data_IF_986713540520
#
_entry.id   IF_986713540520
#
_cell.length_a   1.000
_cell.length_b   1.000
_cell.length_c   1.000
_cell.angle_alpha   90.00
_cell.angle_beta   90.00
_cell.angle_gamma   90.00
#
_symmetry.space_group_name_H-M   'P 1'
#
loop_
_entity.id
_entity.type
_entity.pdbx_description
1 polymer ?
#
# COMPACT_ATOMS: atom_id res chain seq x y z
N UNK A 1 15.89 72.60 41.73
CA UNK A 1 15.17 71.49 41.62
C UNK A 1 14.42 71.52 40.37
N UNK A 2 14.79 70.69 39.16
CA UNK A 2 13.71 70.57 38.55
C UNK A 2 13.88 69.03 38.08
N UNK A 3 12.22 68.72 37.92
CA UNK A 3 11.66 67.00 37.99
C UNK A 3 11.81 66.91 36.76
N UNK A 4 12.56 65.38 36.17
CA UNK A 4 12.07 64.95 34.66
C UNK A 4 11.78 63.71 35.07
N UNK A 5 10.72 63.34 34.94
CA UNK A 5 10.77 61.64 34.31
C UNK A 5 8.96 61.76 33.85
N UNK A 6 8.82 61.90 32.23
CA UNK A 6 7.81 61.59 31.81
C UNK A 6 8.02 61.20 30.46
N UNK A 7 9.39 61.11 29.63
CA UNK A 7 9.80 60.86 28.02
C UNK A 7 9.78 59.26 28.01
N UNK A 8 10.57 58.78 29.12
CA UNK A 8 10.61 57.11 29.04
C UNK A 8 9.78 56.60 28.81
N UNK A 9 8.51 56.80 29.80
CA UNK A 9 7.00 55.93 30.11
C UNK A 9 6.59 55.80 28.65
N UNK A 10 6.55 56.97 27.93
CA UNK A 10 5.91 56.74 26.59
C UNK A 10 6.09 56.04 25.14
N UNK A 11 7.66 56.39 25.73
CA UNK A 11 8.00 55.49 24.16
C UNK A 11 8.24 54.23 24.64
N UNK A 12 8.11 53.48 25.68
CA UNK A 12 7.89 52.09 26.07
C UNK A 12 6.60 51.29 25.48
N UNK A 13 5.21 52.13 26.03
CA UNK A 13 4.36 52.16 25.61
C UNK A 13 4.07 52.36 23.84
N UNK A 14 4.59 52.99 23.47
CA UNK A 14 4.82 53.09 21.94
C UNK A 14 5.13 51.69 21.48
N UNK A 15 5.99 51.20 22.01
CA UNK A 15 7.19 49.86 21.32
C UNK A 15 6.47 48.61 21.65
N UNK A 16 5.40 48.62 22.69
CA UNK A 16 4.44 47.44 23.13
C UNK A 16 3.01 47.67 22.57
N UNK A 17 3.17 48.75 21.94
CA UNK A 17 1.27 48.89 21.26
C UNK A 17 1.54 48.69 19.93
N UNK A 18 2.99 48.68 18.70
CA UNK A 18 3.43 48.70 18.16
C UNK A 18 3.57 46.96 18.06
N UNK A 19 4.48 46.49 18.55
CA UNK A 19 4.56 44.54 18.45
C UNK A 19 3.38 44.53 19.09
N UNK A 20 2.43 45.01 19.57
CA UNK A 20 0.63 44.44 19.50
C UNK A 20 0.32 44.48 18.44
N UNK A 21 0.26 45.26 17.66
CA UNK A 21 -0.29 45.55 16.20
C UNK A 21 0.28 44.74 15.45
N UNK A 22 1.99 43.96 14.94
CA UNK A 22 2.90 43.43 14.67
C UNK A 22 2.03 42.18 14.68
N UNK A 23 1.86 41.56 15.81
CA UNK A 23 1.54 40.09 16.63
C UNK A 23 -0.39 40.06 16.03
N UNK A 24 -0.87 40.82 16.28
CA UNK A 24 -2.35 40.97 15.69
C UNK A 24 -2.26 40.84 14.01
N UNK A 25 -1.58 41.62 13.30
CA UNK A 25 -1.80 41.47 11.98
C UNK A 25 -1.07 40.04 11.60
N UNK A 26 -0.01 39.64 11.92
CA UNK A 26 0.78 38.56 11.80
C UNK A 26 -0.60 37.16 11.87
N UNK A 27 -0.96 37.31 13.35
CA UNK A 27 -2.57 36.78 13.45
C UNK A 27 -3.53 36.61 12.57
N UNK A 28 -3.75 37.88 12.18
CA UNK A 28 -4.71 38.01 11.21
C UNK A 28 -4.75 37.37 10.30
N UNK A 29 -3.31 37.79 9.25
CA UNK A 29 -2.15 36.97 8.30
C UNK A 29 -2.79 35.51 8.17
N UNK A 30 -2.74 34.79 9.46
CA UNK A 30 -2.37 33.29 9.66
C UNK A 30 -4.37 32.87 9.88
N UNK A 31 -5.17 33.75 10.20
CA UNK A 31 -6.54 32.78 10.41
C UNK A 31 -7.24 33.80 8.94
N UNK A 32 -6.62 34.30 7.99
CA UNK A 32 -6.93 34.93 6.48
C UNK A 32 -6.77 33.68 5.71
N UNK A 33 -5.70 33.32 6.27
CA UNK A 33 -4.69 31.83 5.01
C UNK A 33 -5.54 30.97 5.72
N UNK A 34 -5.49 30.88 7.09
CA UNK A 34 -6.64 29.33 7.45
C UNK A 34 -8.08 29.60 6.79
N UNK A 35 -8.86 30.58 6.91
CA UNK A 35 -10.39 31.26 6.00
C UNK A 35 -10.19 30.64 4.78
N UNK A 36 -9.14 31.27 3.72
CA UNK A 36 -9.00 31.07 2.49
C UNK A 36 -8.70 29.31 2.16
N UNK A 37 -8.06 29.30 3.21
CA UNK A 37 -8.10 27.30 3.14
C UNK A 37 -9.16 27.10 3.13
N UNK A 38 -10.04 26.91 3.89
CA UNK A 38 -10.96 26.54 4.76
C UNK A 38 -12.28 27.14 3.63
N UNK A 39 -12.23 27.82 2.82
CA UNK A 39 -13.43 28.27 2.12
C UNK A 39 -12.86 27.65 0.70
N UNK A 40 -11.48 27.56 0.04
CA UNK A 40 -11.28 26.70 -1.03
C UNK A 40 -11.65 25.24 -0.79
N UNK A 41 -11.02 24.77 0.41
CA UNK A 41 -11.60 23.24 0.74
C UNK A 41 -13.24 23.03 0.77
N UNK A 42 -13.97 23.72 0.87
CA UNK A 42 -15.47 23.92 1.12
C UNK A 42 -16.11 23.77 -0.34
N UNK A 43 -15.31 24.79 -1.61
CA UNK A 43 -16.00 25.25 -3.02
C UNK A 43 -15.21 24.08 -3.79
N UNK A 44 -14.14 23.94 -3.84
CA UNK A 44 -13.59 22.84 -4.67
C UNK A 44 -13.56 21.39 -3.88
N UNK A 45 -14.81 20.77 -4.89
CA UNK A 45 -14.81 19.31 -4.69
C UNK A 45 -13.61 18.46 -4.75
N UNK A 46 -12.70 18.67 -4.07
CA UNK A 46 -11.25 18.03 -4.12
C UNK A 46 -11.35 16.45 -4.21
N UNK A 47 -12.78 15.89 -4.10
CA UNK A 47 -12.70 14.37 -4.07
C UNK A 47 -13.16 14.42 -5.80
N UNK A 48 -13.39 15.04 -6.35
CA UNK A 48 -13.59 15.01 -8.19
C UNK A 48 -12.00 15.51 -8.83
N UNK A 49 -11.29 15.87 -8.16
CA UNK A 49 -9.88 15.80 -8.60
C UNK A 49 -9.00 15.22 -8.11
N UNK A 50 -8.86 14.37 -7.10
CA UNK A 50 -7.67 13.71 -6.07
C UNK A 50 -8.41 12.15 -6.93
N UNK A 51 -8.96 11.86 -7.14
CA UNK A 51 -10.29 10.38 -7.41
C UNK A 51 -10.74 9.83 -6.41
N UNK A 52 -11.15 8.60 -6.09
CA UNK A 52 -10.89 7.59 -5.36
C UNK A 52 -9.83 7.12 -4.90
N UNK A 53 -9.12 6.79 -3.53
CA UNK A 53 -7.81 5.99 -2.93
C UNK A 53 -8.22 4.80 -2.81
N UNK A 54 -7.38 4.00 -3.19
CA UNK A 54 -7.51 2.53 -2.75
C UNK A 54 -6.83 2.19 -1.60
N UNK A 55 -6.16 3.14 -0.99
CA UNK A 55 -4.88 2.72 0.07
C UNK A 55 -5.54 3.46 1.45
N UNK A 56 -5.80 2.95 2.69
CA UNK A 56 -6.26 3.65 3.97
C UNK A 56 -5.04 4.32 4.45
N UNK A 57 -3.73 4.46 4.47
CA UNK A 57 -2.58 4.97 4.53
C UNK A 57 -2.80 4.14 6.52
N UNK A 58 -3.54 2.98 6.99
CA UNK A 58 -3.11 2.10 8.00
C UNK A 58 -2.17 0.64 7.44
N UNK A 59 -2.78 0.53 6.39
CA UNK A 59 -1.46 -1.01 6.01
C UNK A 59 -0.65 -0.28 5.37
N UNK A 60 0.31 -1.34 5.11
CA UNK A 60 1.48 -0.94 4.26
C UNK A 60 1.14 -0.47 2.80
N UNK A 61 1.84 0.27 2.17
CA UNK A 61 1.42 0.78 0.72
C UNK A 61 2.82 -0.42 -0.31
N UNK A 62 1.82 -0.81 -1.22
CA UNK A 62 3.06 -2.03 -1.93
C UNK A 62 2.89 -1.57 -3.43
N UNK A 63 4.05 -1.40 -3.95
CA UNK A 63 4.11 -0.87 -5.36
C UNK A 63 5.10 -1.61 -6.51
N UNK A 64 5.24 -1.84 -7.16
CA UNK A 64 5.65 -2.32 -8.34
C UNK A 64 7.15 -0.84 -8.86
N UNK A 65 8.06 -1.09 -9.11
CA UNK A 65 9.12 0.06 -9.42
C UNK A 65 9.90 -0.51 -10.27
N UNK A 66 9.00 0.24 -12.35
CA UNK A 66 9.40 0.25 -13.19
C UNK A 66 11.23 0.62 -12.87
N UNK A 67 12.24 0.63 -12.69
CA UNK A 67 13.23 0.88 -12.60
C UNK A 67 14.70 -0.15 -13.10
N UNK A 68 16.17 0.14 -13.14
CA UNK A 68 17.07 -0.83 -13.17
C UNK A 68 17.68 -1.32 -12.16
N UNK A 69 17.95 -2.47 -11.15
CA UNK A 69 16.68 -3.35 -11.70
C UNK A 69 15.62 -3.04 -11.30
N UNK A 70 14.18 -3.82 -11.50
CA UNK A 70 13.42 -3.74 -11.53
C UNK A 70 13.06 -3.94 -9.98
N UNK A 71 12.59 -3.26 -9.28
CA UNK A 71 12.14 -3.23 -7.99
C UNK A 71 10.77 -3.82 -7.48
N UNK A 72 10.14 -3.95 -5.80
CA UNK A 72 9.08 -3.53 -5.38
C UNK A 72 9.23 -2.81 -4.12
N UNK A 73 8.43 -1.46 -3.72
CA UNK A 73 8.48 -0.25 -3.01
C UNK A 73 7.31 -0.84 -2.16
N UNK A 74 7.67 -0.70 -1.06
CA UNK A 74 7.33 -1.10 0.30
C UNK A 74 7.62 0.00 1.02
N UNK A 75 6.52 1.00 1.23
CA UNK A 75 6.43 1.78 2.83
C UNK A 75 5.43 0.93 3.72
N UNK A 76 5.61 0.55 5.16
CA UNK A 76 5.47 0.26 5.94
C UNK A 76 5.18 1.05 7.08
N UNK A 77 3.91 1.20 7.73
CA UNK A 77 3.69 2.51 8.83
C UNK A 77 4.04 2.59 9.60
N UNK A 78 3.97 0.93 10.55
CA UNK A 78 4.03 0.77 11.59
C UNK A 78 5.41 -0.65 11.77
N UNK A 79 6.96 -0.62 12.27
CA UNK A 79 7.45 0.22 12.69
C UNK A 79 7.67 1.59 10.85
N UNK A 80 7.53 2.90 11.22
CA UNK A 80 7.66 3.78 9.94
C UNK A 80 8.98 3.53 9.06
N UNK A 81 9.16 2.98 8.02
CA UNK A 81 10.21 2.52 7.40
C UNK A 81 9.94 2.28 5.62
N UNK A 82 10.56 2.98 4.86
CA UNK A 82 10.45 2.03 3.26
C UNK A 82 12.01 0.58 3.11
N UNK A 83 11.16 0.23 1.99
CA UNK A 83 11.87 -0.91 1.50
C UNK A 83 12.22 -0.95 0.29
N UNK A 84 13.00 -1.38 -0.40
CA UNK A 84 13.45 -1.43 -1.98
C UNK A 84 13.86 -2.31 -2.32
N UNK A 85 12.74 -3.20 -3.17
CA UNK A 85 13.39 -5.22 -2.65
C UNK A 85 13.61 -4.77 -4.57
N UNK A 86 15.22 -5.25 -4.77
CA UNK A 86 15.52 -5.90 -6.45
C UNK A 86 15.42 -6.67 -7.17
N UNK A 87 14.60 -7.19 -7.53
CA UNK A 87 14.03 -8.10 -8.63
C UNK A 87 15.33 -8.14 -9.63
N UNK A 88 15.51 -9.15 -9.36
CA UNK A 88 16.11 -9.97 -10.87
C UNK A 88 15.71 -10.50 -12.06
N UNK A 89 15.74 -9.55 -13.39
CA UNK A 89 15.04 -9.23 -14.55
C UNK A 89 15.45 -10.72 -15.63
N UNK A 90 16.11 -11.47 -15.17
CA UNK A 90 17.07 -12.10 -16.04
C UNK A 90 16.02 -14.12 -15.57
N UNK A 91 15.76 -13.81 -13.82
CA UNK A 91 15.08 -14.91 -13.67
C UNK A 91 13.56 -15.24 -14.09
N UNK A 92 13.24 -16.77 -13.90
CA UNK A 92 11.68 -17.27 -14.00
C UNK A 92 11.09 -16.94 -12.78
N UNK A 93 9.78 -16.38 -13.07
CA UNK A 93 8.61 -16.54 -12.20
C UNK A 93 7.69 -16.82 -12.48
N UNK A 94 6.62 -17.46 -11.47
CA UNK A 94 5.35 -18.22 -11.31
C UNK A 94 4.42 -17.60 -12.08
N UNK A 95 3.94 -18.15 -13.26
CA UNK A 95 2.79 -16.96 -13.90
C UNK A 95 1.26 -16.78 -13.59
N UNK A 96 1.12 -17.74 -12.95
CA UNK A 96 -0.30 -18.76 -12.79
C UNK A 96 -0.72 -19.26 -13.65
N UNK A 97 -0.14 -19.05 -14.95
CA UNK A 97 -0.83 -19.78 -16.48
C UNK A 97 -0.22 -21.34 -16.24
N UNK A 98 -1.71 -22.46 -16.28
CA UNK A 98 -0.89 -23.30 -16.42
C UNK A 98 -0.30 -23.81 -18.12
N UNK A 99 -0.16 -23.00 -19.18
CA UNK A 99 0.02 -23.64 -19.95
C UNK A 99 1.50 -22.69 -20.18
N UNK A 100 1.67 -21.28 -19.59
CA UNK A 100 3.38 -21.18 -19.42
C UNK A 100 3.22 -20.72 -17.92
N UNK A 101 3.37 -21.97 -16.92
CA UNK A 101 3.48 -21.69 -15.65
C UNK A 101 4.52 -20.91 -15.22
N UNK A 102 5.61 -21.11 -16.14
CA UNK A 102 6.76 -20.01 -15.51
C UNK A 102 7.28 -18.66 -16.59
N UNK A 103 7.47 -17.71 -16.44
CA UNK A 103 7.86 -16.63 -17.56
C UNK A 103 9.46 -16.10 -16.83
N UNK A 104 10.38 -15.52 -17.81
CA UNK A 104 11.32 -14.67 -17.35
C UNK A 104 10.75 -13.26 -17.48
N UNK A 105 10.90 -12.30 -16.33
CA UNK A 105 10.60 -11.11 -15.91
C UNK A 105 11.03 -10.18 -16.75
N UNK A 106 11.97 -9.94 -17.41
CA UNK A 106 12.15 -9.39 -18.34
C UNK A 106 11.36 -9.58 -19.87
N UNK A 107 10.97 -10.56 -19.97
CA UNK A 107 9.87 -10.61 -21.30
C UNK A 107 8.71 -10.05 -20.59
N UNK A 108 8.40 -10.42 -19.93
CA UNK A 108 6.75 -10.12 -18.70
C UNK A 108 6.74 -7.81 -19.09
N UNK A 109 8.05 -7.71 -18.54
CA UNK A 109 8.31 -6.31 -18.78
C UNK A 109 8.46 -5.52 -20.12
N UNK A 110 8.76 -6.61 -20.88
CA UNK A 110 8.97 -6.22 -22.28
C UNK A 110 7.71 -5.54 -23.26
N UNK A 111 6.82 -7.09 -22.62
CA UNK A 111 5.45 -6.79 -23.39
C UNK A 111 4.66 -5.70 -22.80
N UNK A 112 4.76 -4.71 -21.83
CA UNK A 112 4.21 -3.66 -21.22
C UNK A 112 3.22 -3.70 -20.91
N UNK A 113 2.60 -5.55 -20.59
CA UNK A 113 1.10 -5.79 -20.40
C UNK A 113 1.37 -5.64 -18.63
N UNK A 114 1.38 -4.47 -17.83
CA UNK A 114 1.40 -4.01 -16.65
C UNK A 114 0.75 -4.86 -15.51
N UNK A 115 -1.02 -5.03 -16.07
CA UNK A 115 -1.59 -6.10 -14.78
C UNK A 115 -1.15 -7.28 -14.96
N UNK A 116 -1.13 -8.06 -15.75
CA UNK A 116 0.11 -9.12 -16.14
C UNK A 116 1.17 -9.10 -15.37
N UNK A 117 1.96 -8.17 -15.22
CA UNK A 117 3.61 -7.60 -14.58
C UNK A 117 3.12 -7.82 -13.29
N UNK A 118 2.30 -7.50 -12.65
CA UNK A 118 1.93 -6.98 -11.31
C UNK A 118 1.17 -8.37 -10.76
N UNK A 119 0.36 -8.77 -11.51
CA UNK A 119 -0.36 -10.39 -10.97
C UNK A 119 0.71 -11.45 -10.95
N UNK A 120 1.72 -11.35 -12.05
CA UNK A 120 2.76 -12.21 -11.57
C UNK A 120 3.66 -11.87 -10.46
N UNK A 121 3.90 -10.70 -10.16
CA UNK A 121 4.65 -10.09 -8.90
C UNK A 121 4.11 -10.69 -7.99
N UNK A 122 2.73 -10.35 -7.48
CA UNK A 122 1.86 -10.93 -6.38
C UNK A 122 1.62 -12.11 -6.42
N UNK A 123 1.91 -13.18 -7.14
CA UNK A 123 1.57 -14.32 -7.34
C UNK A 123 3.04 -15.13 -6.08
N UNK A 124 4.08 -15.12 -7.40
CA UNK A 124 5.51 -14.90 -6.53
C UNK A 124 6.39 -14.56 -5.30
N UNK A 125 5.76 -13.36 -4.89
CA UNK A 125 6.03 -13.07 -3.63
C UNK A 125 4.96 -13.28 -2.40
N UNK A 126 3.39 -13.76 -3.42
CA UNK A 126 2.78 -14.05 -1.80
C UNK A 126 1.98 -12.78 -1.70
N UNK A 127 1.66 -11.39 -2.24
CA UNK A 127 1.12 -10.75 -1.86
C UNK A 127 0.96 -9.53 -2.70
N UNK A 128 -0.76 -9.52 -2.23
CA UNK A 128 -1.41 -8.14 -3.23
C UNK A 128 -0.36 -6.75 -3.64
N UNK A 129 -0.30 -6.76 -4.88
CA UNK A 129 0.47 -5.60 -5.50
C UNK A 129 -0.39 -4.97 -6.42
N UNK A 130 -1.00 -4.09 -6.04
CA UNK A 130 -2.27 -3.29 -7.03
C UNK A 130 -1.57 -2.14 -8.04
N UNK A 131 -0.79 -1.60 -7.00
CA UNK A 131 0.23 0.01 -7.56
C UNK A 131 1.43 -0.41 -8.60
N UNK A 132 1.54 0.41 -9.27
CA UNK A 132 2.83 0.40 -10.01
C UNK A 132 3.52 2.14 -10.39
N UNK A 133 4.54 2.23 -10.58
CA UNK A 133 5.15 3.19 -10.88
C UNK A 133 6.42 2.98 -11.75
N UNK A 134 6.21 3.76 -13.04
CA UNK A 134 7.37 3.36 -14.32
C UNK A 134 8.23 4.69 -14.08
N UNK A 135 9.61 4.87 -13.96
CA UNK A 135 10.48 5.58 -14.29
C UNK A 135 11.24 4.81 -15.46
N UNK A 136 11.21 6.30 -16.38
CA UNK A 136 12.40 6.25 -17.51
C UNK A 136 13.63 6.35 -16.65
N UNK A 137 14.05 5.13 -17.15
CA UNK A 137 15.74 5.11 -17.04
C UNK A 137 16.47 5.56 -15.39
N UNK A 138 15.86 4.88 -14.31
CA UNK A 138 16.37 5.65 -13.40
C UNK A 138 16.99 3.90 -12.62
N UNK A 139 18.11 4.42 -12.21
CA UNK A 139 18.85 3.47 -11.40
C UNK A 139 18.59 2.95 -10.28
N UNK A 140 18.63 2.11 -9.23
CA UNK A 140 18.54 1.88 -8.06
C UNK A 140 19.53 1.24 -7.07
N UNK A 141 20.43 2.72 -7.47
CA UNK A 141 21.83 2.43 -6.56
C UNK A 141 21.34 3.51 -5.54
N UNK A 142 21.87 3.75 -4.09
CA UNK A 142 21.65 4.08 -3.10
C UNK A 142 21.32 6.04 -3.07
N UNK A 143 22.71 6.52 -3.88
CA UNK A 143 22.76 8.08 -4.00
C UNK A 143 21.17 8.56 -4.84
N UNK A 144 20.75 7.56 -5.92
CA UNK A 144 19.64 7.84 -6.85
C UNK A 144 18.45 7.88 -5.76
N UNK A 145 18.43 6.96 -4.94
CA UNK A 145 17.32 6.59 -4.00
C UNK A 145 17.12 7.66 -3.26
N UNK A 146 18.17 8.23 -2.58
CA UNK A 146 18.25 8.76 -1.14
C UNK A 146 17.88 10.53 -1.66
N UNK A 147 18.20 10.47 -3.22
CA UNK A 147 18.13 11.45 -4.12
C UNK A 147 16.35 11.68 -4.23
N UNK A 148 15.96 10.58 -4.38
CA UNK A 148 14.51 10.38 -5.18
C UNK A 148 13.91 11.04 -3.51
N UNK A 149 14.07 10.10 -2.51
CA UNK A 149 13.20 10.71 -1.34
C UNK A 149 13.10 11.72 -0.60
N UNK A 150 14.61 12.37 -0.88
CA UNK A 150 14.60 13.75 0.02
C UNK A 150 13.93 14.39 -1.82
N UNK A 151 13.86 14.66 -2.50
CA UNK A 151 13.00 15.31 -3.53
C UNK A 151 10.91 15.04 -3.07
N UNK A 152 10.98 13.36 -2.79
CA UNK A 152 9.45 13.18 -2.43
C UNK A 152 9.09 13.69 -1.57
N UNK A 153 10.01 13.70 -0.31
CA UNK A 153 10.04 14.32 1.14
C UNK A 153 9.41 15.64 0.90
N UNK A 154 9.92 16.36 0.35
CA UNK A 154 10.17 17.65 0.43
C UNK A 154 8.21 17.90 0.33
N UNK A 155 8.60 19.63 0.80
CA UNK A 155 7.64 20.84 1.39
C UNK A 155 7.01 21.35 -0.39
N UNK A 156 7.27 20.77 -1.60
CA UNK A 156 7.26 21.22 -3.18
C UNK A 156 6.50 20.11 -3.31
N UNK A 157 6.57 19.04 -3.14
CA UNK A 157 6.03 17.42 -3.76
C UNK A 157 3.96 17.85 -3.57
N UNK A 158 3.63 18.22 -2.59
CA UNK A 158 2.13 18.70 -2.61
C UNK A 158 1.71 18.88 -4.05
N UNK A 159 2.18 20.77 -4.45
CA UNK A 159 1.87 21.05 -5.37
C UNK A 159 2.18 20.26 -6.86
N UNK A 160 3.91 19.39 -7.34
CA UNK A 160 3.64 18.90 -7.98
C UNK A 160 2.86 17.72 -8.28
N UNK A 161 2.09 16.91 -6.92
CA UNK A 161 0.94 15.92 -6.91
C UNK A 161 -0.03 16.61 -7.60
N UNK A 162 -0.30 17.64 -7.05
CA UNK A 162 -1.65 18.12 -6.81
C UNK A 162 -1.78 19.35 -8.54
N UNK A 163 -0.51 19.74 -9.06
CA UNK A 163 -0.73 19.85 -10.67
C UNK A 163 -0.31 19.28 -11.85
N UNK A 164 -0.28 17.80 -11.45
CA UNK A 164 0.02 16.76 -11.97
C UNK A 164 1.14 16.29 -12.52
N UNK A 165 2.40 17.75 -12.66
CA UNK A 165 3.96 17.83 -12.75
C UNK A 165 4.41 16.31 -12.38
N UNK A 166 4.11 15.44 -11.14
CA UNK A 166 4.52 14.65 -10.74
C UNK A 166 4.67 13.42 -11.76
N UNK A 167 3.71 13.70 -12.77
CA UNK A 167 3.22 12.45 -13.83
C UNK A 167 3.77 13.50 -15.54
N UNK A 168 4.88 13.74 -15.40
CA UNK A 168 5.79 13.99 -16.29
C UNK A 168 6.05 13.15 -17.26
N UNK A 169 6.27 13.60 -18.48
CA UNK A 169 6.64 11.94 -19.42
C UNK A 169 7.98 11.21 -18.47
N UNK A 170 8.80 11.41 -18.07
CA UNK A 170 8.94 10.67 -17.35
C UNK A 170 8.71 9.45 -16.18
N UNK A 171 7.46 9.62 -15.83
CA UNK A 171 6.98 8.56 -14.78
C UNK A 171 5.26 8.28 -15.23
N UNK A 172 5.13 7.09 -14.96
CA UNK A 172 3.54 6.66 -15.25
C UNK A 172 3.24 5.59 -14.22
N UNK A 173 2.13 6.01 -13.71
CA UNK A 173 1.79 5.21 -12.45
C UNK A 173 -0.15 4.99 -12.56
N UNK A 174 -0.63 4.07 -11.54
CA UNK A 174 -1.95 3.89 -11.48
C UNK A 174 -2.80 4.33 -10.02
N UNK A 175 -1.68 4.93 -9.28
CA UNK A 175 -1.81 5.37 -7.88
C UNK A 175 -2.44 6.22 -7.92
N UNK A 176 -3.25 6.68 -7.03
CA UNK A 176 -4.27 7.66 -7.03
C UNK A 176 -3.56 9.14 -6.50
N UNK A 177 -3.78 10.38 -7.16
CA UNK A 177 -3.43 11.77 -6.67
C UNK A 177 -3.38 11.54 -4.91
N UNK A 178 -4.82 11.10 -4.80
CA UNK A 178 -5.04 11.12 -3.05
C UNK A 178 -3.66 10.37 -2.05
N UNK A 179 -3.85 9.07 -3.06
CA UNK A 179 -2.90 7.78 -2.28
C UNK A 179 -1.39 8.25 -2.39
N UNK A 180 -1.28 9.43 -3.09
CA UNK A 180 0.84 9.86 -3.49
C UNK A 180 0.32 11.47 -2.07
N UNK A 181 -0.86 11.87 -2.06
CA UNK A 181 -0.26 12.89 -0.70
C UNK A 181 -0.57 12.52 0.19
N UNK A 182 -1.47 11.12 0.54
CA UNK A 182 -1.26 10.30 1.80
C UNK A 182 0.10 10.06 1.74
N UNK A 183 1.06 9.10 0.55
CA UNK A 183 1.81 8.58 1.07
C UNK A 183 2.86 9.71 1.28
N UNK A 184 3.24 10.85 0.67
CA UNK A 184 3.90 11.85 0.93
C UNK A 184 3.62 12.63 2.37
N UNK A 185 2.76 12.41 2.84
CA UNK A 185 2.30 12.75 3.89
C UNK A 185 2.98 11.95 5.53
N UNK A 186 2.89 10.55 4.87
CA UNK A 186 4.06 9.66 5.91
C UNK A 186 4.67 9.48 5.53
N UNK A 187 5.40 9.65 4.59
CA UNK A 187 7.37 10.12 3.96
C UNK A 187 7.72 10.46 4.40
N UNK A 188 7.07 12.76 4.51
CA UNK A 188 8.04 13.69 4.70
C UNK A 188 8.69 13.57 6.32
N UNK A 189 8.22 12.30 7.19
CA UNK A 189 8.21 12.80 8.80
C UNK A 189 9.88 11.37 8.54
N UNK A 190 9.52 10.35 7.62
CA UNK A 190 11.08 9.45 8.17
C UNK A 190 12.42 10.11 7.69
N UNK A 191 13.33 9.88 8.33
CA UNK A 191 14.72 9.60 8.04
C UNK A 191 15.07 8.98 7.37
N UNK A 192 16.31 9.48 6.34
CA UNK A 192 16.85 8.54 5.56
C UNK A 192 17.63 7.37 5.83
N UNK A 193 18.14 7.15 7.17
CA UNK A 193 18.08 5.74 7.50
C UNK A 193 17.14 5.03 8.08
N UNK A 194 15.91 5.22 7.11
CA UNK A 194 14.74 4.20 7.56
C UNK A 194 14.07 3.69 6.28
N UNK A 195 15.38 4.19 5.15
CA UNK A 195 15.25 3.56 3.73
C UNK A 195 16.26 2.33 3.41
N UNK A 196 15.74 1.04 3.05
CA UNK A 196 16.67 -0.41 3.14
C UNK A 196 16.22 -0.73 1.34
N UNK A 197 17.12 -0.94 0.47
CA UNK A 197 17.62 -1.79 -0.71
C UNK A 197 17.73 -3.02 -0.09
N UNK A 198 17.18 -3.73 -0.67
CA UNK A 198 17.45 -5.23 -0.18
C UNK A 198 17.52 -5.96 -1.45
N UNK A 199 18.50 -6.84 -1.89
CA UNK A 199 18.98 -7.56 -3.11
C UNK A 199 17.88 -8.57 -2.88
N UNK A 200 17.04 -9.38 -4.14
CA UNK A 200 16.55 -10.72 -3.92
C UNK A 200 16.99 -11.32 -4.97
N UNK A 201 18.09 -10.98 -5.42
CA UNK A 201 18.88 -11.85 -6.15
C UNK A 201 19.36 -13.45 -6.15
N UNK A 202 19.73 -13.57 -5.03
CA UNK A 202 19.76 -14.90 -3.83
C UNK A 202 18.59 -15.64 -3.41
N UNK A 203 17.21 -15.33 -3.74
CA UNK A 203 16.44 -15.97 -2.96
C UNK A 203 15.82 -16.14 -4.89
N UNK A 204 16.60 -17.64 -4.95
CA UNK A 204 16.53 -18.68 -6.34
C UNK A 204 16.92 -19.63 -6.20
N UNK A 205 16.30 -20.74 -6.96
CA UNK A 205 16.05 -22.39 -6.80
C UNK A 205 16.13 -22.33 -8.32
N UNK A 206 17.29 -23.26 -8.53
CA UNK A 206 16.73 -24.56 -9.73
C UNK A 206 15.42 -25.14 -10.39
N UNK A 207 14.36 -24.68 -11.19
CA UNK A 207 13.14 -25.02 -11.10
C UNK A 207 13.54 -26.27 -12.61
N UNK A 208 12.77 -27.36 -12.40
CA UNK A 208 12.92 -28.00 -13.84
C UNK A 208 11.75 -27.52 -14.82
N UNK A 209 11.78 -27.47 -15.70
CA UNK A 209 10.95 -26.91 -16.74
C UNK A 209 10.57 -28.44 -17.59
N UNK A 210 9.09 -28.47 -18.26
CA UNK A 210 8.99 -29.42 -19.21
C UNK A 210 10.08 -30.16 -20.22
N UNK A 211 10.75 -30.90 -20.78
CA UNK A 211 11.76 -31.22 -21.42
C UNK A 211 13.12 -31.92 -20.79
N UNK A 212 12.82 -31.71 -19.10
CA UNK A 212 14.05 -32.20 -18.36
C UNK A 212 15.10 -30.76 -18.69
N UNK A 213 15.05 -29.52 -19.29
CA UNK A 213 15.57 -28.60 -19.01
C UNK A 213 15.27 -27.56 -17.55
N UNK A 214 16.70 -26.92 -16.69
CA UNK A 214 16.80 -26.67 -15.86
C UNK A 214 16.85 -25.12 -15.95
N UNK A 215 15.87 -24.22 -15.50
CA UNK A 215 16.23 -22.72 -15.42
C UNK A 215 16.39 -22.27 -14.21
N UNK A 216 16.86 -20.49 -14.10
CA UNK A 216 16.91 -20.53 -13.08
C UNK A 216 15.47 -19.50 -12.17
N UNK A 217 14.99 -20.09 -11.44
CA UNK A 217 13.59 -19.34 -10.90
C UNK A 217 13.83 -18.51 -9.78
N UNK A 218 12.95 -18.02 -9.42
CA UNK A 218 13.01 -17.30 -7.63
C UNK A 218 12.00 -18.40 -6.59
N UNK A 219 12.83 -18.09 -5.66
CA UNK A 219 12.56 -19.30 -4.58
C UNK A 219 11.28 -18.57 -4.01
N UNK A 220 9.94 -18.96 -3.87
CA UNK A 220 8.70 -17.89 -3.52
C UNK A 220 8.80 -17.83 -2.00
N UNK A 221 8.72 -19.04 -1.28
CA UNK A 221 8.68 -19.03 -0.02
C UNK A 221 9.89 -18.41 0.75
N UNK A 222 11.21 -18.22 0.32
CA UNK A 222 12.77 -17.12 0.52
C UNK A 222 12.09 -15.60 0.39
N UNK A 223 11.67 -15.71 -0.96
CA UNK A 223 10.93 -13.99 -1.27
C UNK A 223 9.74 -13.44 -0.21
N UNK A 224 9.14 -14.60 -0.23
CA UNK A 224 7.66 -14.14 0.67
C UNK A 224 8.49 -14.02 2.15
N UNK A 225 9.14 -14.59 2.77
CA UNK A 225 9.89 -14.70 4.12
C UNK A 225 10.67 -13.21 4.00
N UNK A 226 11.26 -12.77 2.90
CA UNK A 226 12.18 -11.46 3.13
C UNK A 226 10.79 -10.28 3.24
N UNK A 227 10.01 -10.62 2.51
CA UNK A 227 9.09 -9.34 2.30
C UNK A 227 8.12 -8.73 3.26
N UNK A 228 7.68 -10.31 3.91
CA UNK A 228 6.21 -10.45 4.67
C UNK A 228 6.65 -9.20 5.97
N UNK A 229 7.85 -9.40 6.72
CA UNK A 229 7.94 -8.31 7.98
C UNK A 229 7.52 -6.88 7.67
N UNK A 230 8.05 -6.49 6.31
CA UNK A 230 7.40 -4.84 5.68
C UNK A 230 5.90 -5.22 5.30
N UNK A 231 4.97 -5.85 5.17
CA UNK A 231 3.50 -5.97 4.95
C UNK A 231 2.96 -5.98 6.35
N UNK A 232 3.09 -6.46 7.40
CA UNK A 232 2.56 -6.56 8.20
C UNK A 232 1.79 -5.44 8.89
N UNK A 233 0.29 -5.77 9.05
CA UNK A 233 -0.61 -4.13 9.66
C UNK A 233 -0.66 -4.20 11.16
N UNK A 234 0.03 -3.64 12.08
CA UNK A 234 -0.33 -3.50 13.38
C UNK A 234 -1.74 -3.42 13.73
N UNK A 235 -2.43 -2.13 13.25
CA UNK A 235 -3.58 -1.82 13.42
C UNK A 235 -4.93 -3.06 13.08
N UNK A 236 -4.45 -4.36 12.57
CA UNK A 236 -5.36 -4.86 12.89
C UNK A 236 -5.64 -5.62 14.01
N UNK A 237 -6.98 -5.77 14.44
CA UNK A 237 -8.22 -5.73 15.43
C UNK A 237 -7.51 -7.61 16.04
N UNK A 238 -6.48 -7.30 17.24
CA UNK A 238 -6.13 -8.53 17.77
C UNK A 238 -7.37 -9.64 18.20
N UNK A 239 -8.26 -9.51 18.24
CA UNK A 239 -9.45 -10.81 18.74
C UNK A 239 -10.17 -10.72 17.30
N UNK A 240 -10.01 -10.96 16.20
CA UNK A 240 -10.22 -10.49 14.78
C UNK A 240 -9.23 -11.28 13.90
N UNK A 241 -8.07 -11.63 14.39
CA UNK A 241 -6.73 -12.16 13.61
C UNK A 241 -7.23 -13.74 12.86
N UNK A 242 -8.33 -14.17 13.46
CA UNK A 242 -8.63 -15.75 12.65
C UNK A 242 -9.03 -15.59 11.39
N UNK A 243 -8.74 -16.19 11.01
CA UNK A 243 -9.43 -15.96 9.10
C UNK A 243 -9.88 -17.73 8.28
N UNK A 244 -10.74 -17.91 8.05
CA UNK A 244 -11.19 -19.11 7.48
C UNK A 244 -11.04 -18.93 6.22
N UNK A 245 -10.04 -19.24 5.28
CA UNK A 245 -10.49 -19.10 3.90
C UNK A 245 -11.21 -20.91 3.31
N UNK A 246 -12.36 -20.44 2.11
CA UNK A 246 -12.91 -21.76 1.74
C UNK A 246 -12.43 -21.50 0.59
N UNK A 247 -12.11 -21.79 -0.26
CA UNK A 247 -11.57 -22.18 -1.62
C UNK A 247 -12.88 -23.00 -2.50
N UNK A 248 -13.38 -22.00 -2.49
CA UNK A 248 -14.78 -22.62 -4.00
C UNK A 248 -14.22 -22.50 -5.30
N UNK A 249 -13.34 -22.47 -5.44
CA UNK A 249 -12.77 -22.32 -6.90
C UNK A 249 -12.42 -23.28 -7.83
N UNK A 250 -12.46 -24.21 -8.75
CA UNK A 250 -11.34 -25.23 -9.30
C UNK A 250 -9.68 -25.30 -9.37
N UNK A 251 -9.05 -24.05 -8.88
CA UNK A 251 -7.82 -23.63 -8.31
C UNK A 251 -7.28 -24.21 -7.07
N UNK A 252 -6.45 -25.18 -7.14
CA UNK A 252 -6.03 -25.50 -5.48
C UNK A 252 -4.99 -24.00 -4.67
N UNK A 253 -4.24 -23.85 -6.10
CA UNK A 253 -3.35 -22.30 -5.97
C UNK A 253 -4.23 -21.05 -5.55
N UNK A 254 -5.41 -21.16 -5.40
CA UNK A 254 -5.81 -19.52 -5.28
C UNK A 254 -6.11 -20.01 -3.75
N UNK A 255 -6.02 -21.04 -3.23
CA UNK A 255 -6.35 -20.74 -1.72
C UNK A 255 -4.91 -20.61 -0.80
N UNK A 256 -3.81 -20.92 -1.67
CA UNK A 256 -2.63 -20.73 -1.10
C UNK A 256 -2.01 -19.42 -1.12
N UNK A 257 -2.51 -18.80 -2.20
CA UNK A 257 -1.88 -17.30 -2.53
C UNK A 257 -2.80 -16.37 -1.88
N UNK A 258 -4.42 -16.72 -1.58
CA UNK A 258 -5.12 -16.12 -0.84
C UNK A 258 -4.44 -16.01 1.07
N UNK A 259 -3.76 -17.41 1.47
CA UNK A 259 -3.85 -17.81 2.35
C UNK A 259 -2.57 -16.51 2.94
N UNK A 260 -1.37 -16.67 1.25
CA UNK A 260 -0.45 -15.66 2.06
C UNK A 260 -0.55 -14.26 1.72
N UNK A 261 -1.40 -13.53 1.21
CA UNK A 261 -2.18 -12.53 1.38
C UNK A 261 -2.42 -11.99 2.35
N UNK A 262 -3.05 -12.70 3.50
CA UNK A 262 -3.74 -12.62 4.35
C UNK A 262 -2.78 -12.97 5.94
N UNK A 263 -1.69 -14.17 5.55
CA UNK A 263 -1.24 -14.03 6.54
C UNK A 263 0.43 -13.32 6.75
N UNK A 264 0.26 -12.64 5.35
CA UNK A 264 1.74 -11.58 5.42
C UNK A 264 1.31 -10.66 6.03
N UNK A 265 0.01 -9.78 5.96
CA UNK A 265 -0.04 -8.77 6.51
C UNK A 265 -0.46 -9.09 8.13
N UNK A 266 -0.53 -9.91 8.45
CA UNK A 266 -0.20 -10.49 10.08
C UNK A 266 -1.92 -11.44 10.55
N UNK A 267 -2.45 -11.59 9.59
CA UNK A 267 -3.75 -12.86 10.24
C UNK A 267 -3.03 -14.12 10.59
N UNK A 268 -3.84 -14.57 10.96
CA UNK A 268 -4.14 -16.32 11.91
C UNK A 268 -4.39 -16.94 10.53
N UNK A 269 -4.12 -18.41 9.23
CA UNK A 269 -5.18 -18.46 8.69
C UNK A 269 -5.46 -20.10 8.61
N UNK A 270 -6.22 -20.38 8.43
CA UNK A 270 -6.74 -21.85 8.21
C UNK A 270 -7.53 -21.96 6.73
N UNK A 271 -7.32 -22.67 6.39
CA UNK A 271 -7.97 -23.23 4.76
C UNK A 271 -8.77 -24.24 4.69
N UNK A 272 -9.59 -23.94 4.36
CA UNK A 272 -10.55 -25.53 4.00
C UNK A 272 -10.78 -25.30 2.65
N UNK A 273 -10.91 -26.29 1.95
CA UNK A 273 -11.01 -26.82 0.31
C UNK A 273 -12.72 -27.04 0.54
N UNK A 274 -13.33 -26.49 -0.17
CA UNK A 274 -15.11 -26.54 -0.39
C UNK A 274 -15.62 -27.98 -1.35
N UNK A 275 -15.57 -28.78 -1.87
CA UNK A 275 -16.17 -30.16 -2.89
C UNK A 275 -17.80 -29.27 -3.01
N UNK A 276 -18.20 -28.66 -4.09
CA UNK A 276 -19.43 -28.08 -4.26
C UNK A 276 -19.49 -27.13 -5.55
N UNK A 277 -20.54 -26.75 -5.85
CA UNK A 277 -20.87 -25.76 -6.79
C UNK A 277 -19.88 -24.34 -6.84
N UNK A 278 -18.72 -23.99 -7.52
CA UNK A 278 -17.86 -22.74 -7.45
C UNK A 278 -18.85 -21.82 -7.40
N UNK A 279 -18.39 -21.01 -6.56
CA UNK A 279 -18.83 -19.58 -6.28
C UNK A 279 -18.57 -18.78 -7.56
N UNK A 280 -19.10 -17.60 -8.05
CA UNK A 280 -18.25 -16.73 -9.10
C UNK A 280 -17.78 -15.44 -8.57
N UNK A 281 -18.24 -15.57 -6.97
CA UNK A 281 -17.80 -13.96 -6.50
C UNK A 281 -16.82 -14.33 -5.37
N UNK A 282 -16.24 -13.74 -5.31
CA UNK A 282 -15.33 -13.46 -3.90
C UNK A 282 -15.99 -12.90 -2.65
N UNK A 283 -16.26 -13.02 -1.20
CA UNK A 283 -16.91 -12.49 -0.50
C UNK A 283 -16.34 -12.87 1.04
N UNK A 284 -16.09 -11.58 2.00
CA UNK A 284 -15.92 -11.87 3.66
C UNK A 284 -17.10 -11.93 4.02
N UNK A 285 -17.13 -13.25 4.81
CA UNK A 285 -18.61 -13.46 5.93
C UNK A 285 -17.93 -13.03 7.38
N UNK A 286 -18.82 -12.03 7.86
CA UNK A 286 -18.68 -12.16 9.33
C UNK A 286 -19.68 -11.56 9.85
N UNK A 287 -19.85 -11.22 11.49
CA UNK A 287 -20.57 -10.72 12.17
C UNK A 287 -20.40 -9.30 12.63
N UNK A 288 -19.42 -8.50 12.16
CA UNK A 288 -18.81 -7.07 12.18
C UNK A 288 -18.23 -6.75 11.40
N UNK A 289 -18.98 -6.12 10.28
CA UNK A 289 -18.55 -5.24 9.10
C UNK A 289 -18.26 -4.33 9.66
N UNK A 290 -18.03 -3.82 10.46
CA UNK A 290 -17.55 -1.97 10.75
C UNK A 290 -16.04 -2.40 11.45
N UNK A 291 -15.49 -3.57 11.81
CA UNK A 291 -14.44 -3.90 11.95
C UNK A 291 -13.87 -3.42 11.16
N UNK A 292 -12.21 -2.83 11.43
CA UNK A 292 -11.23 -2.52 10.85
C UNK A 292 -10.69 -3.87 9.54
N UNK A 293 -10.56 -4.91 10.31
CA UNK A 293 -9.83 -6.03 9.91
C UNK A 293 -11.39 -6.87 8.79
N UNK A 294 -12.06 -6.99 8.66
CA UNK A 294 -12.81 -7.35 8.06
C UNK A 294 -13.14 -6.51 6.32
N UNK A 295 -13.27 -4.90 6.81
CA UNK A 295 -12.90 -4.18 5.69
C UNK A 295 -11.85 -4.12 5.49
N UNK A 296 -10.23 -4.49 5.89
CA UNK A 296 -8.89 -4.64 5.06
C UNK A 296 -9.06 -5.70 4.27
N UNK A 297 -9.72 -6.79 4.91
CA UNK A 297 -9.53 -8.39 4.50
C UNK A 297 -10.42 -7.61 2.56
N UNK A 298 -11.45 -6.87 3.12
CA UNK A 298 -12.45 -6.97 1.59
C UNK A 298 -11.80 -6.50 0.59
N UNK A 299 -11.03 -4.95 1.10
CA UNK A 299 -9.77 -4.64 0.09
C UNK A 299 -9.14 -5.72 -0.45
N UNK A 300 -8.32 -5.85 0.09
CA UNK A 300 -6.89 -7.26 -0.53
C UNK A 300 -7.79 -8.35 -1.54
N UNK A 301 -9.38 -7.70 -1.01
CA UNK A 301 -10.28 -8.96 -2.28
C UNK A 301 -10.63 -8.54 -3.26
N UNK A 302 -10.78 -7.55 -3.29
CA UNK A 302 -11.95 -6.70 -3.76
C UNK A 302 -13.14 -7.09 -3.90
N UNK A 303 -13.78 -7.09 -2.84
CA UNK A 303 -15.29 -7.87 -2.78
C UNK A 303 -16.34 -7.29 -1.54
N UNK A 304 -17.37 -7.82 -1.24
CA UNK A 304 -18.35 -6.92 -0.74
C UNK A 304 -18.37 -8.19 0.58
N UNK A 305 -18.69 -7.25 1.86
CA UNK A 305 -19.15 -7.83 3.24
C UNK A 305 -20.64 -8.37 3.56
N UNK A 306 -20.41 -9.82 3.41
CA UNK A 306 -21.82 -10.36 3.74
C UNK A 306 -21.83 -10.97 5.21
N UNK A 307 -23.24 -10.37 5.93
CA UNK A 307 -23.52 -10.44 7.34
C UNK A 307 -23.91 -11.62 7.45
N UNK A 308 -23.07 -12.35 8.38
CA UNK A 308 -23.81 -14.06 8.88
C UNK A 308 -24.63 -13.92 9.65
N UNK A 309 -26.33 -14.45 8.58
CA UNK A 309 -26.98 -14.35 9.61
C UNK A 309 -27.17 -15.00 11.44
N UNK A 310 -27.55 -14.62 12.45
CA UNK A 310 -27.59 -14.70 13.86
C UNK A 310 -28.80 -16.17 13.37
N UNK A 311 -27.58 -17.01 14.14
CA UNK A 311 -27.98 -18.31 14.58
C UNK A 311 -29.27 -18.59 14.67
N UNK A 312 -30.17 -19.14 14.24
CA UNK A 312 -31.60 -19.22 14.09
C UNK A 312 -32.19 -19.86 15.81
N UNK A 313 -31.05 -21.15 16.85
CA UNK A 313 -31.60 -21.04 17.59
C UNK A 313 -30.34 -20.29 18.91
N UNK A 314 -31.65 -19.16 19.15
CA UNK A 314 -31.09 -18.36 20.65
C UNK A 314 -30.56 -18.92 21.30
N UNK A 315 -29.52 -19.95 21.64
CA UNK A 315 -28.26 -19.73 22.80
C UNK A 315 -27.18 -18.33 22.32
N UNK A 316 -27.50 -17.68 23.36
CA UNK A 316 -26.59 -17.10 24.04
C UNK A 316 -25.11 -17.59 24.45
N UNK A 317 -24.47 -17.84 23.20
CA UNK A 317 -22.87 -18.14 22.87
C UNK A 317 -21.91 -16.87 23.67
N UNK A 318 -21.53 -16.80 24.59
CA UNK A 318 -20.06 -15.94 24.56
C UNK A 318 -19.67 -16.01 23.76
N UNK A 319 -19.19 -14.78 23.51
CA UNK A 319 -18.32 -13.72 22.38
C UNK A 319 -16.90 -14.38 21.85
N UNK A 320 -17.33 -16.17 22.00
CA UNK A 320 -15.75 -16.70 21.66
C UNK A 320 -15.91 -16.68 19.97
N UNK A 321 -14.30 -15.76 19.72
CA UNK A 321 -13.71 -15.70 18.45
C UNK A 321 -14.91 -15.08 17.12
N UNK A 322 -15.16 -13.58 16.98
CA UNK A 322 -15.48 -13.55 15.87
C UNK A 322 -14.66 -13.77 14.50
N UNK A 323 -14.80 -14.79 14.35
CA UNK A 323 -14.59 -15.70 12.99
C UNK A 323 -14.65 -14.94 11.98
N UNK A 324 -13.57 -14.45 11.10
CA UNK A 324 -13.71 -13.85 9.68
C UNK A 324 -13.82 -15.27 8.46
N UNK A 325 -14.92 -15.45 7.59
CA UNK A 325 -14.51 -16.22 6.33
C UNK A 325 -14.05 -15.56 5.05
N UNK A 326 -13.10 -15.84 4.45
CA UNK A 326 -13.37 -15.29 3.17
C UNK A 326 -13.75 -16.54 2.47
N UNK A 327 -14.61 -16.31 0.80
CA UNK A 327 -14.88 -17.41 0.52
C UNK A 327 -14.31 -16.91 -0.99
N UNK A 328 -13.63 -17.64 -1.22
CA UNK A 328 -12.93 -17.27 -2.71
C UNK A 328 -13.80 -17.57 -3.75
N UNK A 329 -13.94 -16.87 -4.77
CA UNK A 329 -14.52 -17.21 -6.16
C UNK A 329 -14.06 -17.34 -6.80
N UNK A 330 -14.44 -17.36 -8.31
CA UNK A 330 -13.94 -17.60 -9.78
C UNK A 330 -13.14 -16.00 -9.88
N UNK A 331 -14.11 -15.16 -9.63
CA UNK A 331 -12.88 -13.92 -9.69
C UNK A 331 -11.91 -13.79 -9.00
N UNK A 332 -11.28 -14.14 -8.54
CA UNK A 332 -10.72 -14.51 -7.58
C UNK A 332 -9.31 -15.63 -8.76
N UNK A 333 -9.49 -16.54 -8.74
CA UNK A 333 -8.62 -17.35 -9.22
C UNK A 333 -8.51 -16.98 -11.21
N UNK A 334 -9.40 -16.25 -11.90
CA UNK A 334 -9.63 -15.94 -12.99
C UNK A 334 -8.48 -14.52 -13.18
N UNK A 335 -8.75 -13.99 -11.98
CA UNK A 335 -7.06 -12.39 -12.06
C UNK A 335 -6.09 -13.48 -11.65
N UNK A 336 -5.67 -14.55 -11.01
CA UNK A 336 -4.08 -14.59 -10.96
C UNK A 336 -3.93 -16.06 -11.54
N UNK A 337 -4.83 -16.78 -12.03
CA UNK A 337 -4.01 -18.29 -12.72
C UNK A 337 -5.12 -18.24 -14.39
N UNK A 338 -5.69 -17.16 -14.64
CA UNK A 338 -5.84 -16.77 -16.24
C UNK A 338 -5.95 -16.41 -17.18
#
# INVERSE_FOLDING_TARGET
>A
MVDYPNSRAAWKKRDTQKRGRELLSIFIVIVLALAILNGLVKTISLKKYLGKSNWDSQASFVSYLGTTPPAVFIFQKEPKRIALFKLDPSKYYFSGDSKLPLVQLSKVIDDKNTSKLVNILAISIGTDIENYIFFQNKKLDKETVDASFKDFASIATPFKILSGKIYSNTMSTNVSQKDLLLLWWQVKSLSINRLEIVDLAAASEEISVGNNQKVLGVDEESLHFKIAPYLENQSLNKKSRNVVIENTTDVAAAATLASQFVSGVGFVTTTINVTGTPTEKTKIVSSDRDNYSVRYLAKIFDCDIVVAPASPRGEPKEPETKEIKVILGNDFSDRYFK
#
